data_IF_411371009410
#
_entry.id   IF_411371009410
#
_cell.length_a   1.000
_cell.length_b   1.000
_cell.length_c   1.000
_cell.angle_alpha   90.00
_cell.angle_beta   90.00
_cell.angle_gamma   90.00
#
_symmetry.space_group_name_H-M   'P 1'
#
loop_
_entity.id
_entity.type
_entity.pdbx_description
1 polymer ?
#
# COMPACT_ATOMS: atom_id res chain seq x y z
N UNK A 1 3.61 -11.41 3.54
CA UNK A 1 4.82 -10.22 2.37
C UNK A 1 5.17 -9.70 4.19
N UNK A 2 6.31 -8.99 5.09
CA UNK A 2 6.04 -7.95 5.34
C UNK A 2 6.38 -6.35 4.72
N UNK A 3 4.88 -5.66 5.51
CA UNK A 3 4.80 -4.41 4.59
C UNK A 3 6.53 -3.78 4.65
N UNK A 4 6.61 -2.94 3.50
CA UNK A 4 7.98 -2.43 2.91
C UNK A 4 8.67 -1.07 3.49
N UNK A 5 9.16 -0.73 4.47
CA UNK A 5 9.90 0.66 4.81
C UNK A 5 9.73 1.09 3.30
N UNK A 6 9.32 1.65 3.35
CA UNK A 6 9.38 2.99 1.61
C UNK A 6 9.32 4.21 1.75
N UNK A 7 10.16 5.27 0.95
CA UNK A 7 10.40 6.20 1.11
C UNK A 7 8.79 7.08 0.90
N UNK A 8 8.02 6.66 -0.24
CA UNK A 8 7.02 6.98 -0.40
C UNK A 8 5.89 6.86 0.60
N UNK A 9 5.94 6.02 1.58
CA UNK A 9 5.04 5.67 2.54
C UNK A 9 4.99 6.48 3.76
N UNK A 10 6.58 6.52 3.95
CA UNK A 10 7.15 8.14 4.78
C UNK A 10 6.19 8.80 4.68
N UNK A 11 6.85 9.67 3.08
CA UNK A 11 6.69 11.26 2.79
C UNK A 11 4.98 10.81 2.50
N UNK A 12 4.14 10.65 2.14
CA UNK A 12 2.49 10.30 2.05
C UNK A 12 1.94 10.52 3.88
N UNK A 13 2.37 9.88 4.37
CA UNK A 13 2.39 9.87 6.24
C UNK A 13 2.62 11.42 6.76
N UNK A 14 3.62 11.78 6.09
CA UNK A 14 3.84 13.43 6.45
C UNK A 14 3.20 14.31 5.91
N UNK A 15 2.15 14.11 4.46
CA UNK A 15 1.57 15.29 3.90
C UNK A 15 0.02 14.68 4.42
N UNK A 16 0.28 13.83 5.70
CA UNK A 16 -1.69 13.05 5.96
C UNK A 16 -2.36 12.80 4.77
N UNK A 17 -1.97 12.07 3.65
CA UNK A 17 -2.29 11.81 2.34
C UNK A 17 -2.14 10.50 2.29
N UNK A 18 -3.03 9.51 1.86
CA UNK A 18 -3.00 7.74 1.63
C UNK A 18 -1.83 7.75 0.20
N UNK A 19 -1.75 6.76 0.17
CA UNK A 19 -1.05 6.44 -1.58
C UNK A 19 -1.65 6.50 -2.65
N UNK A 20 -2.36 6.86 -2.43
CA UNK A 20 -3.73 6.91 -3.72
C UNK A 20 -3.87 8.24 -3.74
N UNK A 21 -3.94 8.79 -2.83
CA UNK A 21 -4.13 10.59 -3.07
C UNK A 21 -2.96 11.46 -3.32
N UNK A 22 -1.86 10.91 -3.34
CA UNK A 22 -0.45 11.27 -3.66
C UNK A 22 -0.39 11.39 -5.01
N UNK A 23 0.22 12.42 -5.82
CA UNK A 23 0.32 12.25 -7.74
C UNK A 23 2.10 11.41 -7.77
N UNK A 24 1.72 10.53 -8.78
CA UNK A 24 3.04 9.46 -9.18
C UNK A 24 4.35 10.19 -9.18
N UNK A 25 4.24 11.66 -9.93
CA UNK A 25 5.10 12.55 -10.23
C UNK A 25 6.11 12.79 -8.78
N UNK A 26 5.00 13.55 -7.85
CA UNK A 26 6.00 13.39 -6.82
C UNK A 26 6.99 12.22 -6.33
N UNK A 27 6.63 11.20 -6.94
CA UNK A 27 8.06 10.30 -6.37
C UNK A 27 9.16 9.65 -7.67
N UNK A 28 10.06 8.71 -7.44
CA UNK A 28 10.89 8.44 -8.68
C UNK A 28 10.13 7.09 -8.97
N UNK A 29 9.51 6.85 -9.76
CA UNK A 29 8.55 5.66 -10.38
C UNK A 29 9.64 4.33 -9.88
N UNK A 30 10.55 4.19 -9.44
CA UNK A 30 10.67 2.97 -8.84
C UNK A 30 10.45 2.63 -7.43
N UNK A 31 10.00 4.22 -6.09
CA UNK A 31 10.09 4.01 -5.42
C UNK A 31 8.37 4.04 -4.95
N UNK A 32 7.87 4.72 -6.02
CA UNK A 32 5.93 4.69 -6.08
C UNK A 32 5.55 3.19 -6.54
N UNK A 33 6.35 2.29 -7.43
CA UNK A 33 5.53 1.03 -7.82
C UNK A 33 6.13 0.02 -6.71
N UNK A 34 7.03 0.18 -5.90
CA UNK A 34 7.64 -0.57 -4.78
C UNK A 34 6.26 -0.58 -3.35
N UNK A 35 6.30 0.85 -3.49
CA UNK A 35 5.25 0.89 -2.71
C UNK A 35 3.79 0.94 -2.33
N UNK A 36 3.38 0.53 -3.87
CA UNK A 36 2.19 0.37 -4.28
C UNK A 36 1.99 -0.99 -4.09
N UNK A 37 3.17 -2.02 -4.73
CA UNK A 37 3.17 -3.37 -4.31
C UNK A 37 2.94 -4.29 -3.06
N UNK A 38 4.05 -2.93 -2.30
CA UNK A 38 3.47 -3.23 -0.70
C UNK A 38 2.13 -3.47 -0.45
N UNK A 39 1.58 -2.53 -1.02
CA UNK A 39 -0.07 -2.01 0.04
C UNK A 39 -1.12 -3.30 -0.45
N UNK A 40 -0.91 -3.70 -1.85
CA UNK A 40 -1.59 -4.63 -2.40
C UNK A 40 -0.98 -5.72 -1.98
N UNK A 41 -0.15 -6.13 -1.95
CA UNK A 41 0.58 -7.45 -0.75
C UNK A 41 -0.36 -7.41 0.73
N UNK A 42 -0.26 -6.70 1.83
CA UNK A 42 -0.70 -6.29 2.26
C UNK A 42 -2.43 -6.42 2.65
N UNK A 43 -3.34 -5.68 1.71
CA UNK A 43 -4.36 -5.80 1.32
C UNK A 43 -4.77 -6.76 0.52
N UNK A 44 -4.22 -7.58 0.04
CA UNK A 44 -4.60 -9.11 -0.52
C UNK A 44 -5.06 -9.98 0.97
N UNK A 45 -3.68 -9.80 1.73
CA UNK A 45 -3.66 -10.58 3.36
C UNK A 45 -4.94 -10.51 3.52
N UNK A 46 -5.23 -8.85 3.95
CA UNK A 46 -6.23 -8.66 4.79
C UNK A 46 -7.51 -9.29 4.75
N UNK A 47 -7.50 -8.61 3.05
CA UNK A 47 -9.05 -9.78 2.21
C UNK A 47 -9.15 -10.87 2.49
N UNK A 48 -8.36 -11.61 2.45
CA UNK A 48 -8.27 -13.18 2.65
C UNK A 48 -8.85 -13.70 3.72
N UNK A 49 -8.52 -12.89 4.88
CA UNK A 49 -8.96 -13.08 6.21
C UNK A 49 -9.99 -12.45 6.43
N UNK A 50 -10.27 -11.55 5.87
CA UNK A 50 -12.12 -10.71 5.75
C UNK A 50 -13.18 -11.89 5.13
N UNK A 51 -13.09 -12.45 4.09
CA UNK A 51 -13.49 -13.73 3.64
C UNK A 51 -13.52 -14.75 4.14
N UNK A 52 -12.29 -15.18 4.72
CA UNK A 52 -12.79 -16.55 5.53
C UNK A 52 -13.37 -16.10 6.31
N UNK A 53 -13.84 -15.08 7.60
CA UNK A 53 -14.48 -14.55 8.58
C UNK A 53 -15.92 -14.54 8.25
N UNK A 54 -16.30 -14.09 7.19
CA UNK A 54 -17.52 -13.49 6.09
C UNK A 54 -18.07 -14.85 5.92
N UNK A 55 -17.39 -16.40 5.48
CA UNK A 55 -17.42 -17.51 4.95
C UNK A 55 -18.67 -16.75 3.05
N UNK A 56 -17.85 -16.08 2.79
CA UNK A 56 -18.53 -15.50 1.71
C UNK A 56 -17.55 -16.78 0.51
N UNK A 57 -17.02 -17.71 0.57
CA UNK A 57 -16.57 -18.49 -0.65
C UNK A 57 -17.36 -18.34 -2.25
#
# INVERSE_FOLDING_TARGET
>A
HPMVKSTAIADAGLTKQTLYEVERQQFTRGTYDRAIEALDLVNGEIESLIKQVWKRN
#
